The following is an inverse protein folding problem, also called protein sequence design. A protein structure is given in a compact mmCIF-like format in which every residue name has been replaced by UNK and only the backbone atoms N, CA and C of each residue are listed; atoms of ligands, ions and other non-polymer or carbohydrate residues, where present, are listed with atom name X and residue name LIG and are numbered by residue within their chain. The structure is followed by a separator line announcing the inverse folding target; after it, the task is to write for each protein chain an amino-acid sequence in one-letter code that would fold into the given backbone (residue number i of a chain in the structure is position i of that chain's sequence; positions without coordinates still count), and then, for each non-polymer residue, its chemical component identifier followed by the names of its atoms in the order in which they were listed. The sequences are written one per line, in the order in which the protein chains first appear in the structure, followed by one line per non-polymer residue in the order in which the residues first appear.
data_IF_385073433459
#
_entry.id   IF_385073433459
#
_cell.length_a   1.000
_cell.length_b   1.000
_cell.length_c   1.000
_cell.angle_alpha   90.00
_cell.angle_beta   90.00
_cell.angle_gamma   90.00
#
_symmetry.space_group_name_H-M   'P 1'
#
loop_
_entity.id
_entity.type
_entity.pdbx_description
1 polymer ?
#
# COMPACT_ATOMS: atom_id res chain seq x y z
N UNK A 1 -0.84 -9.60 -20.89
CA UNK A 1 0.64 -9.48 -20.94
C UNK A 1 0.24 -9.80 -19.27
N UNK A 2 1.09 -10.34 -18.75
CA UNK A 2 0.95 -11.24 -17.50
C UNK A 2 2.95 -10.03 -16.64
N UNK A 3 1.90 -9.39 -16.40
CA UNK A 3 3.19 -8.12 -15.57
C UNK A 3 3.73 -9.05 -14.25
N UNK A 4 4.50 -9.61 -13.89
CA UNK A 4 4.90 -10.28 -12.55
C UNK A 4 4.30 -9.54 -11.81
N UNK A 5 3.36 -10.21 -10.56
CA UNK A 5 3.19 -9.78 -9.51
C UNK A 5 4.16 -8.67 -9.06
N UNK A 6 5.14 -9.31 -8.53
CA UNK A 6 6.53 -8.65 -8.34
C UNK A 6 6.67 -7.45 -8.72
N UNK A 7 6.49 -6.51 -10.35
CA UNK A 7 6.65 -5.60 -10.49
C UNK A 7 5.40 -4.93 -10.38
N UNK A 8 4.62 -5.15 -9.64
CA UNK A 8 3.54 -4.42 -9.46
C UNK A 8 3.82 -3.62 -7.70
N UNK A 9 3.84 -2.14 -7.54
CA UNK A 9 4.08 -1.66 -6.88
C UNK A 9 3.07 -0.38 -6.35
N UNK A 10 1.81 -1.05 -6.65
CA UNK A 10 0.98 -0.04 -6.73
C UNK A 10 0.42 0.43 -5.01
N UNK A 11 0.07 1.27 -4.72
CA UNK A 11 0.10 2.00 -3.03
C UNK A 11 -1.18 2.14 -2.77
N UNK A 12 -2.16 1.01 -3.69
CA UNK A 12 -3.61 1.01 -3.01
C UNK A 12 -3.96 -0.59 -2.87
N UNK A 13 -5.24 -0.47 -2.49
CA UNK A 13 -5.94 -2.20 -2.45
C UNK A 13 -7.37 -1.98 -2.33
N UNK A 14 -8.06 -2.58 -3.28
CA UNK A 14 -9.96 -2.23 -3.06
C UNK A 14 -9.98 -1.17 -2.72
N UNK A 15 -10.62 -0.95 -1.59
CA UNK A 15 -10.79 0.83 -0.93
C UNK A 15 -10.12 0.86 -0.03
N UNK A 16 -9.13 0.28 0.50
CA UNK A 16 -8.34 0.92 1.41
C UNK A 16 -7.63 2.11 0.81
N UNK A 17 -7.16 3.31 1.86
CA UNK A 17 -6.85 4.05 1.46
C UNK A 17 -5.30 4.54 2.08
N UNK A 18 -5.16 3.95 3.68
CA UNK A 18 -3.66 3.74 3.98
C UNK A 18 -3.25 2.27 3.85
N UNK A 19 -3.66 1.54 3.88
CA UNK A 19 -2.68 0.41 4.06
C UNK A 19 -3.20 -0.79 2.71
N UNK A 20 -1.75 -1.24 2.12
CA UNK A 20 -1.79 -2.18 0.89
C UNK A 20 -0.88 -2.84 0.97
N UNK A 21 -1.08 -4.13 0.77
CA UNK A 21 -0.18 -5.27 0.45
C UNK A 21 0.40 -5.21 -0.77
N UNK A 22 1.89 -5.77 -0.90
CA UNK A 22 2.49 -5.91 -1.72
C UNK A 22 3.63 -7.48 -2.08
N UNK A 23 3.55 -7.89 -3.31
CA UNK A 23 4.25 -9.37 -3.24
C UNK A 23 5.51 -8.74 -3.47
N UNK A 24 6.46 -8.85 -2.40
CA UNK A 24 7.55 -8.14 -2.41
C UNK A 24 8.77 -9.62 -2.49
N UNK A 25 9.61 -9.08 -3.91
CA UNK A 25 10.91 -9.91 -4.04
C UNK A 25 11.60 -10.22 -3.11
N UNK A 26 12.02 -8.96 -2.40
CA UNK A 26 13.17 -8.39 -1.31
C UNK A 26 12.65 -9.95 0.03
N UNK A 27 11.51 -9.55 0.72
CA UNK A 27 11.28 -10.27 1.84
C UNK A 27 11.06 -11.72 1.58
N UNK A 28 10.60 -12.29 0.29
CA UNK A 28 10.19 -13.45 -0.40
C UNK A 28 8.92 -13.95 -0.13
N UNK A 29 7.86 -13.10 0.15
CA UNK A 29 6.62 -13.10 0.89
C UNK A 29 5.88 -11.57 1.11
N UNK A 30 4.57 -11.62 1.21
CA UNK A 30 3.59 -10.15 1.50
C UNK A 30 4.36 -9.57 2.13
N UNK A 31 4.53 -8.29 1.90
CA UNK A 31 4.74 -7.27 2.15
C UNK A 31 3.32 -6.11 2.42
N UNK A 32 2.96 -5.70 3.83
CA UNK A 32 2.19 -4.02 3.85
C UNK A 32 2.77 -3.27 4.27
N UNK A 33 2.58 -2.49 3.44
CA UNK A 33 2.27 -0.73 3.31
C UNK A 33 1.54 -0.34 4.34
N UNK A 34 2.21 0.84 4.66
CA UNK A 34 1.04 2.17 5.49
C UNK A 34 1.65 3.27 4.76
N UNK A 35 0.31 3.84 4.59
CA UNK A 35 1.13 4.88 3.73
C UNK A 35 0.77 6.44 5.24
N UNK A 36 1.43 6.87 5.40
CA UNK A 36 1.27 7.89 6.57
C UNK A 36 1.36 9.59 5.95
N UNK A 37 1.91 9.87 4.49
CA UNK A 37 1.99 10.76 3.86
C UNK A 37 0.86 11.00 2.86
N UNK A 38 -0.27 11.15 3.18
CA UNK A 38 -1.02 10.98 1.79
C UNK A 38 -1.05 12.36 1.39
N UNK A 39 -1.32 13.58 2.05
CA UNK A 39 -0.67 14.92 2.01
C UNK A 39 0.08 15.43 1.22
N UNK A 40 1.31 14.25 0.42
CA UNK A 40 2.28 14.73 0.01
C UNK A 40 3.26 15.85 0.42
N UNK A 41 3.16 16.02 2.11
CA UNK A 41 3.57 17.12 2.85
C UNK A 41 4.58 16.31 3.62
N UNK A 42 6.01 16.72 3.60
CA UNK A 42 7.43 16.31 4.37
C UNK A 42 8.56 17.05 4.39
N UNK A 43 8.84 17.16 5.62
CA UNK A 43 10.06 18.19 6.20
C UNK A 43 11.24 17.97 5.77
N UNK A 44 11.46 16.74 4.50
CA UNK A 44 12.74 16.04 4.25
C UNK A 44 13.21 17.19 2.76
N UNK A 45 14.39 17.48 2.98
CA UNK A 45 15.03 17.85 2.02
C UNK A 45 15.52 17.03 0.82
N UNK A 46 15.18 15.90 0.32
CA UNK A 46 15.93 14.68 -0.32
C UNK A 46 16.05 15.06 -1.79
N UNK A 47 17.71 15.14 -2.28
CA UNK A 47 18.08 15.11 -3.28
C UNK A 47 17.66 14.03 -4.28
N UNK A 48 16.71 12.91 -4.07
CA UNK A 48 16.35 12.34 -4.73
C UNK A 48 14.66 11.98 -4.49
N UNK A 49 14.02 13.05 -4.22
CA UNK A 49 12.25 12.97 -3.97
C UNK A 49 12.60 12.83 -4.97
N UNK A 50 10.97 11.90 -5.06
CA UNK A 50 10.61 11.85 -6.87
C UNK A 50 8.77 11.93 -5.95
N UNK A 51 8.60 12.97 -4.93
CA UNK A 51 7.64 13.41 -4.50
C UNK A 51 6.61 14.18 -6.10
N UNK A 52 5.50 13.80 -6.59
CA UNK A 52 5.09 15.10 -7.43
C UNK A 52 4.00 16.21 -6.69
N UNK A 53 5.50 16.74 -6.07
CA UNK A 53 4.20 18.31 -5.03
C UNK A 53 3.26 19.09 -5.70
N UNK A 54 3.10 18.77 -7.29
CA UNK A 54 2.25 19.85 -7.93
C UNK A 54 0.59 19.25 -7.95
N UNK A 55 0.22 17.99 -7.61
CA UNK A 55 -0.73 17.36 -7.71
C UNK A 55 -1.51 17.71 -6.21
N UNK A 56 -3.15 17.51 -6.24
CA UNK A 56 -3.58 17.67 -5.04
C UNK A 56 -3.60 16.74 -4.36
N UNK A 57 -3.58 16.52 -2.54
CA UNK A 57 -3.84 15.25 -2.34
C UNK A 57 -4.73 15.26 -2.31
N UNK A 58 -5.50 13.33 -1.96
CA UNK A 58 -6.55 12.79 -1.84
C UNK A 58 -7.05 12.91 -0.56
N UNK A 59 -6.21 13.12 0.86
CA UNK A 59 -6.44 13.54 2.14
C UNK A 59 -5.35 14.27 2.67
N UNK A 60 -6.19 15.07 3.51
CA UNK A 60 -4.89 16.38 4.46
C UNK A 60 -4.27 15.66 5.97
N UNK A 61 -4.92 14.65 5.63
CA UNK A 61 -4.78 13.97 7.21
C UNK A 61 -5.19 12.27 7.30
N UNK A 62 -4.14 12.11 8.13
CA UNK A 62 -4.39 10.40 8.45
C UNK A 62 -5.25 9.96 9.39
N UNK A 63 -6.38 9.48 8.85
CA UNK A 63 -7.59 9.08 10.36
C UNK A 63 -7.07 8.02 10.74
N UNK A 64 -6.39 8.05 11.96
CA UNK A 64 -5.32 6.97 12.82
C UNK A 64 -6.85 5.81 13.04
N UNK A 65 -7.96 6.05 13.36
CA UNK A 65 -8.66 4.55 13.57
C UNK A 65 -9.05 3.88 12.57
N UNK A 66 -9.20 4.86 11.18
CA UNK A 66 -9.37 4.15 9.90
C UNK A 66 -8.34 2.83 9.31
N UNK A 67 -7.28 3.93 9.71
CA UNK A 67 -6.01 3.08 9.24
C UNK A 67 -5.68 1.97 9.88
N UNK A 68 -5.93 2.03 11.22
CA UNK A 68 -5.98 0.89 12.28
C UNK A 68 -6.51 0.14 12.03
N UNK A 69 -7.97 0.30 11.74
CA UNK A 69 -8.79 -0.63 11.20
C UNK A 69 -8.22 -1.78 10.00
N UNK A 70 -8.21 -0.66 8.73
CA UNK A 70 -7.43 -1.36 8.04
C UNK A 70 -6.33 -2.46 7.84
N UNK A 71 -5.56 -1.58 8.73
CA UNK A 71 -4.54 -3.01 8.90
C UNK A 71 -4.53 -3.91 9.56
N UNK A 72 -5.37 -3.87 10.28
CA UNK A 72 -5.95 -4.93 11.17
C UNK A 72 -6.87 -5.91 10.52
N UNK A 73 -7.51 -5.37 9.38
CA UNK A 73 -8.17 -6.34 8.28
C UNK A 73 -7.48 -7.11 7.45
N UNK A 74 -6.40 -6.09 7.06
CA UNK A 74 -5.10 -6.93 6.00
C UNK A 74 -4.14 -7.62 6.63
N UNK A 75 -4.12 -7.57 8.01
CA UNK A 75 -3.24 -8.19 8.98
C UNK A 75 -3.69 -9.87 8.61
N UNK A 76 -5.49 -10.05 9.34
CA UNK A 76 -6.51 -10.70 9.04
C UNK A 76 -6.17 -11.40 7.88
N UNK A 77 -6.41 -10.76 6.91
CA UNK A 77 -6.72 -11.49 5.09
C UNK A 77 -5.19 -11.87 4.98
N UNK A 78 -4.06 -11.13 5.48
CA UNK A 78 -2.98 -12.02 4.95
C UNK A 78 -2.70 -13.30 5.70
N UNK A 79 -2.67 -13.35 7.17
CA UNK A 79 -2.51 -14.08 7.66
C UNK A 79 -3.43 -15.47 7.73
N UNK A 80 -5.20 -15.55 7.14
CA UNK A 80 -5.71 -16.37 6.79
C UNK A 80 -5.34 -16.60 4.99
N UNK A 81 -4.58 -16.29 4.39
CA UNK A 81 -4.00 -16.71 3.52
C UNK A 81 -5.27 -16.50 2.10
N UNK A 82 -6.59 -15.51 2.71
CA UNK A 82 -7.48 -15.17 1.97
C UNK A 82 -7.59 -14.64 0.85
N UNK A 83 -5.90 -13.54 0.82
CA UNK A 83 -5.72 -12.78 -0.20
C UNK A 83 -5.18 -13.21 -1.22
N UNK A 84 -4.83 -14.70 -1.39
CA UNK A 84 -4.44 -15.10 -2.52
C UNK A 84 -5.45 -15.18 -3.45
N UNK A 85 -6.69 -15.36 -2.75
CA UNK A 85 -7.81 -15.50 -3.70
C UNK A 85 -9.06 -14.73 -3.73
N UNK A 86 -7.96 -13.32 -3.40
CA UNK A 86 -8.22 -11.94 -4.46
C UNK A 86 -7.93 -11.40 -5.78
N UNK A 87 -8.45 -11.21 -6.87
CA UNK A 87 -8.72 -11.20 -8.21
C UNK A 87 -6.91 -10.41 -8.47
N UNK A 88 -6.26 -9.56 -7.39
CA UNK A 88 -5.09 -9.19 -7.12
C UNK A 88 -4.30 -10.15 -7.06
N UNK A 89 -4.04 -10.79 -6.59
CA UNK A 89 -3.33 -12.12 -6.31
C UNK A 89 -3.57 -13.31 -6.30
N UNK A 90 -4.40 -13.92 -7.18
CA UNK A 90 -4.93 -15.13 -8.17
C UNK A 90 -3.99 -15.60 -8.74
N UNK A 91 -2.86 -14.77 -9.11
CA UNK A 91 -2.33 -15.31 -10.55
C UNK A 91 -0.90 -15.91 -9.24
N UNK A 92 -0.69 -15.77 -8.11
CA UNK A 92 0.70 -15.92 -7.37
C UNK A 92 1.24 -17.01 -7.12
#
# INVERSE_FOLDING_TARGET
MSSSLHSSHDRSFADNRFVYPVLSRRSGGMSIGANLNPDKICNFDCIYCQVNRTTASETRFVEMQHLLDELQDMLDLVLSGEIYTTEFFSTV
#
